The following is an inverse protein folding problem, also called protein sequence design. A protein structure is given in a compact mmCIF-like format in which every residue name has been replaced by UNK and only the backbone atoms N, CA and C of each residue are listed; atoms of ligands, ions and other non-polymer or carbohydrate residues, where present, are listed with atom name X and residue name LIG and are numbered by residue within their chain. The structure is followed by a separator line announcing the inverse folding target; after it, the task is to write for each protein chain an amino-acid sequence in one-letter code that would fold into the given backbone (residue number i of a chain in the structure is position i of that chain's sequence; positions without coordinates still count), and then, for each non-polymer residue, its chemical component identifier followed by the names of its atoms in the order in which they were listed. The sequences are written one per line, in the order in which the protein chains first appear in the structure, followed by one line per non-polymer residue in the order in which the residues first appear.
data_IF_092943598134
#
_entry.id   IF_092943598134
#
_cell.length_a   1.000
_cell.length_b   1.000
_cell.length_c   1.000
_cell.angle_alpha   90.00
_cell.angle_beta   90.00
_cell.angle_gamma   90.00
#
_symmetry.space_group_name_H-M   'P 1'
#
loop_
_entity.id
_entity.type
_entity.pdbx_description
1 polymer ?
#
# COMPACT_ATOMS: atom_id res chain seq x y z
N UNK A 1 43.01 -24.25 -34.46
CA UNK A 1 41.63 -24.21 -33.96
C UNK A 1 41.50 -23.98 -32.35
N UNK A 2 42.06 -22.92 -32.17
CA UNK A 2 41.58 -21.10 -31.97
C UNK A 2 40.27 -21.51 -31.00
N UNK A 3 40.63 -21.35 -30.05
CA UNK A 3 40.25 -19.77 -28.93
C UNK A 3 38.62 -19.47 -28.89
N UNK A 4 37.61 -20.29 -29.38
CA UNK A 4 36.56 -19.43 -29.84
C UNK A 4 35.40 -20.69 -28.62
N UNK A 5 36.15 -21.65 -28.24
CA UNK A 5 35.13 -22.76 -27.01
C UNK A 5 35.27 -22.30 -26.00
N UNK A 6 36.51 -22.26 -25.48
CA UNK A 6 37.13 -21.51 -24.17
C UNK A 6 36.22 -19.89 -24.10
N UNK A 7 35.66 -19.30 -24.84
CA UNK A 7 35.42 -17.97 -24.61
C UNK A 7 33.81 -17.79 -23.92
N UNK A 8 32.94 -19.41 -24.20
CA UNK A 8 31.27 -19.39 -24.45
C UNK A 8 31.24 -20.28 -22.94
N UNK A 9 32.24 -21.13 -22.07
CA UNK A 9 32.38 -21.23 -21.11
C UNK A 9 32.30 -20.21 -19.79
N UNK A 10 32.76 -19.22 -20.33
CA UNK A 10 33.59 -17.93 -19.25
C UNK A 10 32.98 -16.92 -19.79
N UNK A 11 31.66 -16.96 -20.31
CA UNK A 11 30.66 -16.16 -20.18
C UNK A 11 29.39 -16.67 -19.91
N UNK A 12 29.14 -18.30 -20.17
CA UNK A 12 28.06 -18.90 -19.16
C UNK A 12 28.38 -18.38 -17.10
N UNK A 13 29.49 -18.46 -17.53
CA UNK A 13 29.86 -18.74 -15.36
C UNK A 13 29.68 -17.24 -15.15
N UNK A 14 29.84 -16.18 -15.95
CA UNK A 14 29.51 -14.98 -15.81
C UNK A 14 28.38 -14.55 -15.92
N UNK A 15 27.82 -14.89 -16.27
CA UNK A 15 25.97 -15.01 -16.28
C UNK A 15 25.39 -15.65 -15.24
N UNK A 16 25.51 -16.40 -14.84
CA UNK A 16 24.82 -17.19 -13.57
C UNK A 16 25.36 -16.76 -12.80
N UNK A 17 26.43 -15.97 -11.96
CA UNK A 17 27.15 -15.17 -10.97
C UNK A 17 26.46 -14.27 -10.71
N UNK A 18 25.53 -13.62 -12.03
CA UNK A 18 24.33 -12.60 -11.62
C UNK A 18 23.38 -13.35 -11.34
N UNK A 19 23.51 -13.69 -9.97
CA UNK A 19 22.42 -13.84 -9.55
C UNK A 19 21.75 -12.31 -8.85
N UNK A 20 20.49 -12.39 -9.01
CA UNK A 20 20.67 -10.94 -9.24
C UNK A 20 20.39 -10.35 -8.00
N UNK A 21 21.18 -9.00 -7.69
CA UNK A 21 21.79 -8.38 -5.71
C UNK A 21 19.89 -8.12 -6.09
N UNK A 22 18.95 -8.18 -4.59
CA UNK A 22 18.04 -8.28 -4.23
C UNK A 22 18.17 -6.97 -4.54
N UNK A 23 16.35 -6.11 -5.00
CA UNK A 23 17.07 -4.99 -4.78
C UNK A 23 16.55 -4.38 -3.31
N UNK A 24 17.34 -3.16 -2.74
CA UNK A 24 17.05 -3.05 -1.36
C UNK A 24 16.43 -1.09 -1.71
N UNK A 25 16.03 -0.94 -2.55
CA UNK A 25 15.23 0.11 -2.91
C UNK A 25 13.77 -0.03 -2.63
N UNK A 26 12.54 0.32 -1.89
CA UNK A 26 11.37 0.17 -1.53
C UNK A 26 10.75 -0.02 -2.67
N UNK A 27 9.51 -0.19 -3.03
CA UNK A 27 8.70 -0.06 -4.28
C UNK A 27 8.49 1.49 -4.59
N UNK A 28 8.08 1.60 -5.63
CA UNK A 28 8.37 2.84 -6.43
C UNK A 28 6.71 3.60 -5.63
N UNK A 29 7.00 4.99 -5.74
CA UNK A 29 5.97 5.43 -4.85
C UNK A 29 5.87 5.46 -2.89
N UNK A 30 7.04 4.55 -2.59
CA UNK A 30 6.48 4.08 -1.12
C UNK A 30 8.12 5.03 -0.26
N UNK A 31 7.29 4.96 0.72
CA UNK A 31 9.25 5.56 1.65
C UNK A 31 9.31 4.32 3.04
N UNK A 32 10.67 4.65 3.07
CA UNK A 32 11.06 3.86 4.21
C UNK A 32 11.25 5.26 5.67
N UNK A 33 10.95 4.77 6.74
CA UNK A 33 11.60 6.16 7.68
C UNK A 33 12.33 5.09 8.64
N UNK A 34 13.23 6.11 8.91
CA UNK A 34 14.69 5.31 9.64
C UNK A 34 14.22 6.17 10.97
N UNK A 35 14.81 5.95 11.97
CA UNK A 35 14.99 6.50 13.14
C UNK A 35 14.24 7.71 13.61
N UNK A 36 14.73 9.17 12.41
CA UNK A 36 14.77 9.89 12.74
C UNK A 36 13.60 10.70 12.02
N UNK A 37 12.99 9.96 10.54
CA UNK A 37 11.84 9.79 10.18
C UNK A 37 11.02 9.93 10.92
N UNK A 38 11.03 8.49 11.80
CA UNK A 38 10.13 8.05 12.41
C UNK A 38 9.68 8.76 13.71
N UNK A 39 10.49 9.70 14.31
CA UNK A 39 10.57 10.73 15.93
C UNK A 39 9.76 11.59 14.85
N UNK A 40 9.99 12.19 13.77
CA UNK A 40 9.24 13.39 13.43
C UNK A 40 7.43 12.82 13.37
N UNK A 41 7.49 11.51 12.71
CA UNK A 41 5.96 11.34 12.22
C UNK A 41 5.47 10.99 13.71
N UNK A 42 6.02 10.43 14.64
CA UNK A 42 4.97 10.19 15.98
C UNK A 42 4.88 11.23 16.29
N UNK A 43 5.49 12.26 16.55
CA UNK A 43 5.69 13.94 17.27
C UNK A 43 4.41 14.02 16.66
N UNK A 44 4.51 14.44 15.15
CA UNK A 44 2.97 14.83 14.48
C UNK A 44 1.56 13.97 14.53
N UNK A 45 1.75 12.78 14.73
CA UNK A 45 0.77 12.15 14.94
C UNK A 45 0.17 11.92 16.76
N UNK A 46 1.10 12.04 17.25
CA UNK A 46 0.92 12.28 18.74
C UNK A 46 -0.09 13.82 18.85
N UNK A 47 0.67 15.36 17.83
CA UNK A 47 -0.69 16.11 17.99
C UNK A 47 -1.96 15.72 17.62
N UNK A 48 -1.83 15.20 16.61
CA UNK A 48 -3.73 14.48 15.68
C UNK A 48 -4.14 14.05 17.17
N UNK A 49 -3.70 12.90 17.49
CA UNK A 49 -4.27 11.94 18.92
C UNK A 49 -4.95 12.57 19.99
N UNK A 50 -3.74 14.22 20.61
CA UNK A 50 -3.91 14.88 21.76
C UNK A 50 -5.39 15.55 20.78
N UNK A 51 -4.84 16.73 20.22
CA UNK A 51 -6.41 17.33 19.74
C UNK A 51 -7.67 16.56 19.31
N UNK A 52 -7.69 15.53 18.63
CA UNK A 52 -8.81 14.60 18.61
C UNK A 52 -9.43 14.65 19.86
N UNK A 53 -9.00 14.06 21.47
CA UNK A 53 -9.14 13.95 22.65
C UNK A 53 -9.64 15.03 22.81
N UNK A 54 -9.05 16.19 22.96
CA UNK A 54 -9.93 17.55 23.62
C UNK A 54 -11.43 17.65 22.96
N UNK A 55 -11.65 17.19 21.74
CA UNK A 55 -12.35 17.15 20.78
C UNK A 55 -13.80 16.15 21.07
N UNK A 56 -13.38 15.44 21.81
CA UNK A 56 -13.98 14.00 22.06
C UNK A 56 -14.27 12.99 21.11
N UNK A 57 -13.49 13.04 20.31
CA UNK A 57 -13.68 12.04 18.82
C UNK A 57 -13.14 10.66 19.41
N UNK A 58 -13.68 10.31 19.17
CA UNK A 58 -13.02 7.93 19.24
C UNK A 58 -11.75 7.67 18.67
N UNK A 59 -10.64 7.57 18.62
CA UNK A 59 -9.69 6.55 17.68
C UNK A 59 -10.34 5.53 16.74
N UNK A 60 -10.41 5.19 15.70
CA UNK A 60 -11.02 4.04 14.87
C UNK A 60 -10.26 3.85 13.87
N UNK A 61 -10.09 2.53 13.18
CA UNK A 61 -9.50 2.48 12.11
C UNK A 61 -10.40 1.09 11.03
N UNK A 62 -10.09 0.78 9.85
CA UNK A 62 -10.51 -0.20 8.93
C UNK A 62 -9.05 -0.85 8.00
N UNK A 63 -9.88 -2.02 7.62
CA UNK A 63 -8.92 -2.47 6.15
C UNK A 63 -8.12 -1.63 5.51
N UNK A 64 -6.63 -1.86 5.12
CA UNK A 64 -5.80 -1.05 3.99
C UNK A 64 -6.41 -0.74 3.01
N UNK A 65 -6.71 -2.55 2.61
CA UNK A 65 -7.51 -2.88 1.39
C UNK A 65 -8.97 -3.47 1.44
N UNK A 66 -10.01 -2.96 0.35
CA UNK A 66 -11.27 -2.65 0.57
C UNK A 66 -11.99 -2.85 -1.02
N UNK A 67 -13.21 -3.65 -1.16
CA UNK A 67 -13.72 -3.82 -2.08
C UNK A 67 -13.61 -2.30 -3.27
N UNK A 68 -13.19 -2.66 -4.46
CA UNK A 68 -13.21 -1.17 -4.74
C UNK A 68 -14.18 -0.54 -5.35
N UNK A 69 -15.40 -1.47 -5.46
CA UNK A 69 -17.24 -1.07 -5.73
C UNK A 69 -17.23 0.52 -4.47
N UNK A 70 -16.84 0.10 -3.49
CA UNK A 70 -16.96 0.87 -2.51
C UNK A 70 -16.47 2.66 -2.65
N UNK A 71 -15.67 2.62 -3.76
CA UNK A 71 -14.70 3.70 -3.97
C UNK A 71 -15.43 4.19 -5.51
N UNK A 72 -16.09 3.65 -6.42
CA UNK A 72 -16.65 3.66 -7.37
C UNK A 72 -17.98 4.52 -7.40
N UNK A 73 -18.53 4.29 -6.44
CA UNK A 73 -19.31 4.98 -5.78
C UNK A 73 -19.94 6.52 -5.90
N UNK A 74 -18.61 6.84 -5.25
CA UNK A 74 -18.44 8.57 -4.86
C UNK A 74 -17.40 9.62 -5.31
N UNK A 75 -16.65 8.42 -6.31
CA UNK A 75 -15.56 9.20 -7.22
C UNK A 75 -16.27 9.62 -8.65
N UNK A 76 -15.59 10.82 -8.92
CA UNK A 76 -15.29 11.26 -10.18
C UNK A 76 -14.40 10.34 -11.01
N UNK A 77 -14.83 10.24 -12.01
CA UNK A 77 -13.78 9.19 -13.00
C UNK A 77 -12.19 9.67 -12.70
N UNK A 78 -11.85 10.85 -12.25
CA UNK A 78 -10.46 11.49 -12.39
C UNK A 78 -9.74 10.37 -11.25
N UNK A 79 -10.69 10.30 -10.16
CA UNK A 79 -10.35 9.56 -8.77
C UNK A 79 -9.80 8.15 -9.12
N UNK A 80 -10.40 7.19 -9.81
CA UNK A 80 -10.85 5.92 -10.19
C UNK A 80 -8.95 5.78 -10.69
N UNK A 81 -8.90 6.58 -11.82
CA UNK A 81 -8.09 6.08 -12.53
C UNK A 81 -6.16 6.12 -11.76
N UNK A 82 -6.72 6.48 -10.57
CA UNK A 82 -5.46 6.64 -9.58
C UNK A 82 -5.53 5.76 -8.16
N UNK A 83 -6.50 5.01 -8.14
CA UNK A 83 -6.46 4.14 -7.24
C UNK A 83 -5.71 2.73 -7.77
N UNK A 84 -4.93 2.38 -6.75
CA UNK A 84 -4.10 1.31 -6.70
C UNK A 84 -5.38 -0.28 -6.49
N UNK A 85 -5.97 -0.14 -7.42
CA UNK A 85 -6.34 -1.60 -7.29
C UNK A 85 -5.67 -2.68 -7.91
N UNK A 86 -6.32 -4.16 -8.05
CA UNK A 86 -5.89 -5.44 -8.53
C UNK A 86 -7.16 -6.49 -8.42
N UNK A 87 -7.15 -7.64 -8.67
CA UNK A 87 -7.60 -8.58 -8.07
C UNK A 87 -7.46 -9.55 -7.68
N UNK A 88 -7.61 -10.07 -6.29
CA UNK A 88 -6.89 -10.71 -5.40
C UNK A 88 -7.09 -12.22 -6.03
N UNK A 89 -6.27 -13.07 -4.90
CA UNK A 89 -6.32 -15.01 -5.10
C UNK A 89 -7.64 -15.10 -5.15
N UNK A 90 -8.80 -14.64 -5.03
CA UNK A 90 -9.91 -15.25 -4.39
C UNK A 90 -11.07 -15.00 -5.91
N UNK A 91 -10.03 -13.59 -6.62
CA UNK A 91 -10.63 -13.58 -7.62
C UNK A 91 -11.59 -12.21 -7.27
N UNK A 92 -11.60 -11.17 -6.03
CA UNK A 92 -12.35 -10.34 -5.89
C UNK A 92 -11.42 -9.03 -6.40
N UNK A 93 -12.37 -8.15 -7.09
CA UNK A 93 -11.92 -6.65 -7.15
C UNK A 93 -11.96 -5.93 -6.00
N UNK A 94 -10.48 -5.61 -5.36
CA UNK A 94 -9.69 -4.74 -4.36
C UNK A 94 -9.20 -3.75 -4.74
N UNK A 95 -9.03 -3.08 -3.73
CA UNK A 95 -8.23 -1.65 -3.38
C UNK A 95 -7.72 -1.11 -2.62
N UNK A 96 -6.24 -0.63 -2.69
CA UNK A 96 -5.54 0.02 -1.36
C UNK A 96 -6.15 1.39 -1.57
N UNK A 97 -7.32 1.60 -0.21
CA UNK A 97 -8.03 2.95 0.23
C UNK A 97 -7.40 3.97 -0.54
N UNK A 98 -8.09 4.91 -1.08
CA UNK A 98 -7.36 5.83 -1.53
C UNK A 98 -7.67 6.92 -0.36
N UNK A 99 -8.64 6.96 0.05
CA UNK A 99 -8.97 8.15 1.42
C UNK A 99 -9.88 7.06 2.80
N UNK A 100 -10.28 7.97 3.43
CA UNK A 100 -10.60 7.57 4.63
C UNK A 100 -12.23 7.27 5.01
N UNK A 101 -13.10 8.42 4.11
CA UNK A 101 -14.46 8.51 4.24
C UNK A 101 -15.11 7.40 3.75
N UNK A 102 -14.90 6.81 2.35
CA UNK A 102 -16.00 5.47 2.84
C UNK A 102 -15.93 4.28 3.35
N UNK A 103 -14.75 4.45 3.61
CA UNK A 103 -14.60 3.21 5.26
C UNK A 103 -15.52 3.58 6.16
N UNK A 104 -15.22 4.38 6.46
CA UNK A 104 -16.17 5.01 7.79
C UNK A 104 -18.15 4.90 7.70
N UNK A 105 -18.26 5.36 6.32
CA UNK A 105 -19.59 5.60 5.81
C UNK A 105 -19.82 3.54 5.95
N UNK A 106 -18.91 2.83 5.57
CA UNK A 106 -19.41 1.29 5.49
C UNK A 106 -19.43 1.22 6.81
N UNK A 107 -18.85 1.26 7.51
CA UNK A 107 -18.79 0.90 9.36
C UNK A 107 -19.93 1.18 9.68
N UNK A 108 -20.19 2.50 9.71
CA UNK A 108 -21.33 3.18 10.24
C UNK A 108 -22.77 2.29 10.00
N UNK A 109 -22.93 2.21 8.53
CA UNK A 109 -24.02 1.31 8.08
C UNK A 109 -24.25 0.48 8.62
N UNK A 110 -22.95 -0.61 9.30
CA UNK A 110 -22.57 -1.97 9.75
C UNK A 110 -22.87 -1.94 10.56
N UNK A 111 -22.65 -1.08 11.37
CA UNK A 111 -23.08 -0.87 12.62
C UNK A 111 -24.58 -0.50 12.91
N UNK A 112 -25.25 -0.01 12.30
CA UNK A 112 -26.65 0.59 12.28
C UNK A 112 -27.77 -0.97 11.74
N UNK A 113 -27.21 -1.91 10.99
CA UNK A 113 -27.75 -3.17 10.24
C UNK A 113 -27.91 -4.25 11.32
N UNK A 114 -26.47 -4.04 12.51
CA UNK A 114 -26.36 -5.41 13.51
C UNK A 114 -27.53 -4.71 14.59
N UNK A 115 -28.02 -3.29 15.00
CA UNK A 115 -28.45 -2.73 15.74
C UNK A 115 -30.16 -2.96 15.64
N UNK A 116 -30.65 -3.52 14.26
CA UNK A 116 -32.05 -3.75 13.49
C UNK A 116 -32.17 -5.03 13.68
#
# INVERSE_FOLDING_TARGET
MSAKAKKDDKKKGKDEVKKAAISLDPPSGTRDFFPEDMRLQSYLFGKFREVAGLYGFQEYDAPVLEHEELYKRKAGEEITQQMYNFVDKEGALVTLRPEMTPSLARMVLSLMRAET
#
